data_IF_329876696902
#
_entry.id   IF_329876696902
#
_cell.length_a   1.000
_cell.length_b   1.000
_cell.length_c   1.000
_cell.angle_alpha   90.00
_cell.angle_beta   90.00
_cell.angle_gamma   90.00
#
_symmetry.space_group_name_H-M   'P 1'
#
loop_
_entity.id
_entity.type
_entity.pdbx_description
1 polymer ?
#
# COMPACT_ATOMS: atom_id res chain seq x y z
N UNK A 1 20.83 -12.14 8.00
CA UNK A 1 20.02 -11.75 6.62
C UNK A 1 18.52 -11.96 7.21
N UNK A 2 17.64 -11.20 7.35
CA UNK A 2 16.27 -11.01 7.51
C UNK A 2 16.00 -11.21 5.72
N UNK A 3 15.10 -12.21 5.17
CA UNK A 3 14.19 -12.85 4.10
C UNK A 3 13.13 -11.67 3.74
N UNK A 4 13.47 -10.58 2.88
CA UNK A 4 12.32 -9.71 2.44
C UNK A 4 11.28 -10.47 1.39
N UNK A 5 10.15 -11.13 2.01
CA UNK A 5 9.37 -11.84 1.47
C UNK A 5 9.01 -11.47 0.39
N UNK A 6 8.39 -12.08 -0.48
CA UNK A 6 8.29 -11.77 -2.09
C UNK A 6 6.55 -12.28 -2.31
N UNK A 7 6.08 -10.78 -1.74
CA UNK A 7 4.68 -10.80 -1.76
C UNK A 7 3.94 -10.71 -3.77
N UNK A 8 4.96 -10.39 -4.55
CA UNK A 8 4.12 -10.80 -5.97
C UNK A 8 3.78 -11.66 -6.21
N UNK A 9 4.01 -13.15 -5.70
CA UNK A 9 3.49 -14.02 -5.80
C UNK A 9 1.31 -14.23 -5.09
N UNK A 10 1.58 -13.38 -4.38
CA UNK A 10 0.24 -13.16 -4.15
C UNK A 10 -0.84 -12.39 -4.46
N UNK A 11 -0.11 -11.27 -4.85
CA UNK A 11 -0.63 -9.73 -5.87
C UNK A 11 0.21 -9.80 -7.18
N UNK A 12 -0.19 -10.14 -8.16
CA UNK A 12 0.89 -9.01 -9.64
C UNK A 12 0.16 -8.38 -9.64
N UNK A 13 1.01 -7.10 -9.85
CA UNK A 13 0.58 -5.56 -9.97
C UNK A 13 0.68 -5.60 -11.78
N UNK A 14 -0.20 -4.69 -12.53
CA UNK A 14 0.40 -4.33 -13.96
C UNK A 14 -0.14 -2.94 -14.57
N UNK A 15 -0.65 -2.12 -13.27
CA UNK A 15 -0.67 -0.74 -13.52
C UNK A 15 -0.58 -0.04 -12.07
N UNK A 16 0.02 1.23 -12.03
CA UNK A 16 -0.11 1.82 -10.92
C UNK A 16 -0.27 3.44 -11.72
N UNK A 17 -1.30 4.17 -10.40
CA UNK A 17 -1.15 5.65 -10.84
C UNK A 17 -1.04 6.16 -9.30
N UNK A 18 0.22 7.20 -9.49
CA UNK A 18 0.37 7.96 -8.23
C UNK A 18 0.21 9.14 -8.20
N UNK A 19 -0.29 9.71 -7.70
CA UNK A 19 -0.85 11.24 -7.09
C UNK A 19 -0.23 11.69 -5.58
N UNK A 20 0.92 12.47 -5.93
CA UNK A 20 1.79 12.82 -5.06
C UNK A 20 1.56 14.33 -4.57
N UNK A 21 1.20 14.78 -3.31
CA UNK A 21 1.23 16.27 -3.11
C UNK A 21 2.53 16.74 -1.99
N UNK A 22 3.47 17.43 -2.34
CA UNK A 22 4.38 17.62 -1.90
C UNK A 22 4.52 19.33 -1.22
N UNK A 23 4.68 19.16 0.43
CA UNK A 23 5.25 20.21 0.90
C UNK A 23 6.47 20.44 1.32
N UNK A 24 7.08 21.27 0.23
CA UNK A 24 8.86 21.71 0.11
C UNK A 24 8.58 22.30 1.46
N UNK A 25 7.87 22.77 2.73
CA UNK A 25 7.86 23.76 3.59
C UNK A 25 7.85 22.68 5.08
N UNK A 26 7.02 21.89 5.01
CA UNK A 26 7.31 20.50 5.85
C UNK A 26 7.88 19.50 5.66
N UNK A 27 8.58 19.64 4.33
CA UNK A 27 9.34 18.17 4.27
C UNK A 27 8.37 17.26 4.34
N UNK A 28 7.49 17.30 3.63
CA UNK A 28 6.20 15.89 3.96
C UNK A 28 5.49 15.42 2.61
N UNK A 29 5.06 14.38 2.11
CA UNK A 29 4.32 14.38 1.21
C UNK A 29 3.07 13.77 1.62
N UNK A 30 2.27 13.99 0.91
CA UNK A 30 0.50 13.05 0.99
C UNK A 30 0.57 12.56 -0.15
N UNK A 31 -0.30 11.39 -0.34
CA UNK A 31 -0.87 10.89 -2.02
C UNK A 31 -2.11 9.98 -1.75
N UNK A 32 -1.60 9.55 -3.16
CA UNK A 32 -2.88 7.95 -3.68
C UNK A 32 -2.54 7.48 -4.64
N UNK A 33 -2.19 6.10 -4.62
CA UNK A 33 -1.50 5.42 -5.27
C UNK A 33 -2.68 4.38 -5.34
N UNK A 34 -3.12 4.21 -6.23
CA UNK A 34 -4.05 3.42 -7.36
C UNK A 34 -3.11 1.85 -7.72
N UNK A 35 -2.96 1.18 -7.20
CA UNK A 35 -2.58 -0.49 -8.11
C UNK A 35 -4.03 -0.59 -8.60
N UNK A 36 -3.76 -1.74 -10.00
CA UNK A 36 -4.29 -2.44 -10.71
C UNK A 36 -3.41 -3.76 -11.25
N UNK A 37 -3.86 -5.03 -11.15
CA UNK A 37 -3.64 -6.19 -11.40
C UNK A 37 -4.43 -7.54 -10.68
N UNK A 38 -4.03 -8.53 -10.93
CA UNK A 38 -4.41 -9.80 -10.36
C UNK A 38 -4.39 -10.13 -8.89
N UNK A 39 -4.62 -10.43 -8.07
CA UNK A 39 -4.84 -10.96 -6.94
C UNK A 39 -4.72 -13.02 -7.09
N UNK A 40 -3.48 -13.66 -7.00
CA UNK A 40 -3.74 -14.98 -6.72
C UNK A 40 -4.34 -15.54 -5.23
N UNK A 41 -4.31 -14.74 -4.57
CA UNK A 41 -5.02 -15.23 -3.14
C UNK A 41 -6.05 -14.42 -2.42
N UNK A 42 -6.65 -14.82 -1.39
CA UNK A 42 -7.20 -13.96 -0.72
C UNK A 42 -7.11 -12.77 0.24
N UNK A 43 -5.94 -12.96 0.47
CA UNK A 43 -4.81 -12.01 1.16
C UNK A 43 -4.02 -11.17 0.44
N UNK A 44 -3.41 -10.41 0.32
CA UNK A 44 -2.44 -9.76 -0.42
C UNK A 44 -1.49 -9.11 0.20
N UNK A 45 -0.24 -9.09 0.11
CA UNK A 45 0.53 -7.73 1.11
C UNK A 45 1.33 -6.95 -0.28
N UNK A 46 1.75 -5.87 0.11
CA UNK A 46 2.44 -4.99 -0.37
C UNK A 46 3.34 -4.23 0.38
N UNK A 47 4.65 -3.68 -0.06
CA UNK A 47 5.91 -3.23 0.46
C UNK A 47 5.85 -1.83 0.86
N UNK A 48 5.60 -1.75 2.06
CA UNK A 48 5.64 -0.22 2.79
C UNK A 48 6.58 -0.36 2.94
N UNK A 49 7.38 1.48 3.63
CA UNK A 49 8.33 1.31 4.66
C UNK A 49 7.97 3.23 5.28
N UNK A 50 8.32 2.92 6.29
CA UNK A 50 8.00 4.13 6.64
C UNK A 50 6.43 5.25 6.49
N UNK A 51 5.96 4.23 6.12
CA UNK A 51 4.15 4.67 5.61
C UNK A 51 3.22 4.94 6.75
N UNK A 52 2.57 6.18 6.82
CA UNK A 52 1.35 6.37 7.65
C UNK A 52 0.15 5.59 6.44
N UNK A 53 -0.68 5.01 6.42
CA UNK A 53 -1.79 4.50 5.68
C UNK A 53 -2.83 5.08 6.45
N UNK A 54 -3.63 5.71 5.30
CA UNK A 54 -4.99 6.74 6.18
C UNK A 54 -5.90 5.36 6.05
N UNK A 55 -5.88 4.70 4.31
CA UNK A 55 -7.57 4.37 3.85
C UNK A 55 -6.46 3.76 2.86
N UNK A 56 -7.88 2.09 3.08
CA UNK A 56 -7.39 1.47 1.79
C UNK A 56 -8.56 1.04 1.37
N UNK A 57 -9.09 0.73 0.03
CA UNK A 57 -10.11 0.31 -0.63
C UNK A 57 -9.95 -0.49 -1.64
N UNK A 58 -11.07 -1.34 -1.73
CA UNK A 58 -10.68 -2.62 -2.73
C UNK A 58 -11.94 -2.55 -3.52
N UNK A 59 -11.88 -1.96 -5.29
CA UNK A 59 -13.05 -1.43 -5.94
C UNK A 59 -14.12 -0.89 -5.58
N UNK A 60 -13.46 -0.02 -4.74
CA UNK A 60 -14.31 1.53 -4.35
C UNK A 60 -15.03 1.05 -2.62
N UNK A 61 -14.55 -0.37 -2.27
CA UNK A 61 -14.97 -0.25 -1.02
C UNK A 61 -13.98 -0.22 0.20
N UNK A 62 -13.85 0.34 1.18
CA UNK A 62 -13.00 0.34 2.45
C UNK A 62 -12.75 -0.98 2.68
N UNK A 63 -12.14 -1.06 3.18
CA UNK A 63 -11.13 -2.57 3.61
C UNK A 63 -10.33 -1.99 4.77
N UNK A 64 -10.60 -3.38 5.77
CA UNK A 64 -9.28 -3.47 6.95
C UNK A 64 -8.00 -3.52 6.83
N UNK A 65 -7.15 -2.99 6.60
CA UNK A 65 -5.36 -3.35 6.65
C UNK A 65 -4.96 -3.96 7.96
N UNK A 66 -3.59 -4.09 7.73
CA UNK A 66 -2.92 -3.98 9.08
C UNK A 66 -0.66 -3.81 8.07
N UNK A 67 -0.76 -3.19 9.16
CA UNK A 67 0.67 -2.28 9.16
C UNK A 67 1.95 -3.06 9.99
N UNK A 68 2.58 -3.64 9.07
CA UNK A 68 3.47 -4.69 10.07
C UNK A 68 5.06 -3.71 9.61
N UNK A 69 5.54 -3.35 10.71
CA UNK A 69 6.61 -2.38 10.49
C UNK A 69 7.76 -3.54 10.49
N UNK A 70 7.71 -4.00 11.34
CA UNK A 70 8.87 -5.27 11.45
C UNK A 70 9.33 -5.96 10.23
N UNK A 71 7.99 -6.66 9.06
CA UNK A 71 8.26 -6.75 7.72
C UNK A 71 7.88 -5.94 6.27
N UNK A 72 7.94 -4.65 7.06
CA UNK A 72 8.28 -3.60 5.70
C UNK A 72 6.70 -3.72 5.14
N UNK A 73 5.31 -4.37 5.20
CA UNK A 73 4.93 -4.75 4.98
C UNK A 73 3.10 -3.91 5.29
N UNK A 74 2.23 -4.16 4.24
CA UNK A 74 0.65 -3.58 4.42
C UNK A 74 0.14 -5.02 3.77
N UNK A 75 -1.04 -5.61 4.76
CA UNK A 75 -1.87 -6.74 4.94
C UNK A 75 -3.30 -6.03 4.83
N UNK A 76 -3.73 -6.61 3.27
CA UNK A 76 -4.75 -6.52 3.24
C UNK A 76 -5.70 -7.29 2.93
N UNK A 77 -7.12 -7.95 3.36
CA UNK A 77 -7.72 -8.99 3.20
C UNK A 77 -9.21 -8.59 1.82
N UNK A 78 -8.97 -9.77 0.93
CA UNK A 78 -9.55 -9.70 -0.15
C UNK A 78 -11.10 -10.40 0.13
N UNK A 79 -12.60 -9.40 -0.26
CA UNK A 79 -13.44 -10.76 -0.39
C UNK A 79 -13.50 -11.58 -1.10
N UNK A 80 -13.14 -11.43 -2.34
CA UNK A 80 -13.18 -12.55 -3.54
C UNK A 80 -12.18 -11.83 -4.65
N UNK A 81 -11.55 -13.03 -5.13
CA UNK A 81 -10.68 -12.91 -6.09
C UNK A 81 -11.49 -11.86 -7.57
N UNK A 82 -11.40 -10.64 -6.91
CA UNK A 82 -11.87 -9.28 -8.01
C UNK A 82 -10.71 -8.39 -8.40
N UNK A 83 -10.36 -8.22 -9.88
CA UNK A 83 -9.71 -6.89 -10.44
C UNK A 83 -9.50 -5.65 -9.43
N UNK A 84 -8.23 -6.37 -8.43
CA UNK A 84 -8.04 -5.29 -7.04
C UNK A 84 -8.18 -3.57 -7.94
N UNK A 85 -8.33 -2.83 -7.89
CA UNK A 85 -8.88 -1.33 -8.02
C UNK A 85 -9.03 -0.97 -6.14
N UNK A 86 -7.74 0.03 -6.13
CA UNK A 86 -7.53 1.13 -5.00
C UNK A 86 -6.94 0.60 -3.79
N UNK A 87 -5.82 1.51 -3.41
CA UNK A 87 -4.84 2.05 -2.55
C UNK A 87 -4.82 3.63 -1.87
N UNK A 88 -5.24 3.89 -0.69
CA UNK A 88 -4.54 4.99 -0.11
C UNK A 88 -3.54 5.28 0.97
N UNK A 89 -2.46 5.27 0.24
CA UNK A 89 -0.84 5.50 1.28
C UNK A 89 -1.11 7.41 1.46
N UNK A 90 -1.38 7.60 2.93
CA UNK A 90 -0.78 9.00 3.42
C UNK A 90 -0.16 9.04 4.58
N UNK A 91 1.75 9.60 4.28
CA UNK A 91 2.75 9.91 5.49
C UNK A 91 2.73 11.25 5.88
N UNK A 92 3.29 11.44 7.18
CA UNK A 92 3.76 12.25 7.55
C UNK A 92 5.31 11.77 8.36
N UNK A 93 6.68 12.64 7.66
CA UNK A 93 7.76 12.95 8.63
C UNK A 93 8.99 12.15 7.96
N UNK A 94 9.99 12.68 7.26
CA UNK A 94 11.40 12.27 7.24
C UNK A 94 11.91 13.06 8.38
N UNK A 95 13.06 12.65 9.13
CA UNK A 95 13.33 12.56 10.38
C UNK A 95 14.40 14.27 10.12
N UNK A 96 14.08 14.95 11.36
CA UNK A 96 14.84 16.25 10.82
C UNK A 96 16.66 16.04 11.79
N UNK A 97 17.58 15.92 10.68
CA UNK A 97 19.17 16.20 11.71
C UNK A 97 19.19 17.93 11.67
#
# INVERSE_FOLDING_TARGET
MQAVEHFIKQFVPEHYDLFLDLSRETKTFSGKVTITGQAQSDRISLHQKDLEIASVEVAGQARPFTVDHDNEALHIELAETVKLKWLSLSQEKLQTT
#
